data_IF_716802040078
#
_entry.id   IF_716802040078
#
_cell.length_a   1.000
_cell.length_b   1.000
_cell.length_c   1.000
_cell.angle_alpha   90.00
_cell.angle_beta   90.00
_cell.angle_gamma   90.00
#
_symmetry.space_group_name_H-M   'P 1'
#
loop_
_entity.id
_entity.type
_entity.pdbx_description
1 polymer ?
#
# COMPACT_ATOMS: atom_id res chain seq x y z
N UNK A 1 41.21 -26.36 45.10
CA UNK A 1 42.32 -25.69 45.85
C UNK A 1 43.00 -25.01 44.70
N UNK A 2 43.26 -23.71 45.16
CA UNK A 2 44.04 -22.68 44.75
C UNK A 2 44.83 -22.55 43.28
N UNK A 3 44.76 -21.50 42.25
CA UNK A 3 45.39 -20.07 42.68
C UNK A 3 46.74 -19.66 42.10
N UNK A 4 47.25 -19.26 41.47
CA UNK A 4 47.00 -17.42 40.74
C UNK A 4 47.72 -17.74 39.19
N UNK A 5 47.33 -16.75 38.36
CA UNK A 5 46.92 -15.25 38.35
C UNK A 5 48.46 -14.54 38.80
N UNK A 6 48.75 -13.43 38.03
CA UNK A 6 48.49 -12.04 37.51
C UNK A 6 49.54 -11.47 36.36
N UNK A 7 49.25 -11.29 35.53
CA UNK A 7 49.25 -10.39 34.18
C UNK A 7 48.93 -9.12 34.14
N UNK A 8 49.03 -7.92 34.18
CA UNK A 8 48.73 -7.27 33.92
C UNK A 8 49.67 -5.96 32.92
N UNK A 9 49.17 -5.40 31.98
CA UNK A 9 49.95 -4.55 31.28
C UNK A 9 49.28 -3.41 30.82
N UNK A 10 49.57 -2.54 31.06
CA UNK A 10 49.26 -0.87 30.89
C UNK A 10 50.40 0.12 30.63
N UNK A 11 50.36 0.98 29.66
CA UNK A 11 51.15 1.84 28.39
C UNK A 11 51.93 3.28 29.33
N UNK A 12 53.10 3.39 29.39
CA UNK A 12 53.99 4.41 30.25
C UNK A 12 53.38 5.72 28.36
N UNK A 13 53.18 6.96 28.95
CA UNK A 13 53.00 8.14 27.98
C UNK A 13 54.89 8.89 28.22
N UNK A 14 55.11 9.29 26.95
CA UNK A 14 56.41 10.29 26.80
C UNK A 14 56.43 10.77 25.70
N UNK A 15 55.69 12.64 25.85
CA UNK A 15 56.09 13.09 24.97
C UNK A 15 57.47 13.56 24.89
N UNK A 16 58.26 14.01 23.91
CA UNK A 16 58.59 15.51 23.85
C UNK A 16 59.25 15.37 22.34
N UNK A 17 58.69 16.50 21.50
CA UNK A 17 59.75 17.71 20.57
C UNK A 17 60.81 17.14 19.57
N UNK A 18 59.99 18.34 18.67
CA UNK A 18 60.72 17.88 17.14
C UNK A 18 60.44 18.79 16.22
N UNK A 19 60.09 20.31 16.87
CA UNK A 19 59.85 21.34 16.12
C UNK A 19 60.68 21.85 15.05
N UNK A 20 60.97 21.18 13.69
CA UNK A 20 61.30 22.34 12.34
C UNK A 20 60.90 21.56 11.14
N UNK A 21 59.83 22.40 10.67
CA UNK A 21 59.99 22.16 9.46
C UNK A 21 58.15 22.81 8.98
N UNK A 22 57.88 24.18 9.58
CA UNK A 22 56.57 25.08 9.47
C UNK A 22 56.70 26.26 8.67
N UNK A 23 58.02 25.94 7.52
CA UNK A 23 57.75 27.24 6.45
C UNK A 23 57.97 27.25 5.30
N UNK A 24 56.95 26.43 4.49
CA UNK A 24 56.87 27.47 2.67
C UNK A 24 55.17 26.83 2.51
N UNK A 25 54.78 27.76 2.09
CA UNK A 25 53.36 27.98 0.83
C UNK A 25 52.31 28.02 1.86
N UNK A 26 52.05 29.39 2.19
CA UNK A 26 50.83 29.91 2.67
C UNK A 26 50.61 30.65 0.87
N UNK A 27 49.73 29.81 0.11
CA UNK A 27 48.72 30.79 -1.28
C UNK A 27 47.43 31.20 -0.49
N UNK A 28 47.28 32.19 -0.17
CA UNK A 28 45.89 32.82 -0.32
C UNK A 28 44.99 32.62 -0.96
N UNK A 29 44.21 31.55 -1.15
CA UNK A 29 43.61 31.31 -1.57
C UNK A 29 41.98 32.01 -1.40
N UNK A 30 42.14 33.47 -2.25
CA UNK A 30 40.28 34.00 -1.50
C UNK A 30 39.66 33.15 -2.00
N UNK A 31 38.78 32.07 -1.16
CA UNK A 31 37.25 31.74 -1.39
C UNK A 31 36.66 32.75 -1.68
N UNK A 32 36.13 32.78 -2.52
CA UNK A 32 35.02 33.65 -2.74
C UNK A 32 34.16 33.29 -2.10
N UNK A 33 32.98 33.26 -1.36
CA UNK A 33 31.80 33.05 -0.64
C UNK A 33 31.14 32.40 -2.07
N UNK A 34 30.75 31.09 -2.29
CA UNK A 34 29.67 30.51 -2.74
C UNK A 34 28.78 30.88 -2.84
N UNK A 35 27.48 32.05 -3.17
CA UNK A 35 26.70 32.36 -2.58
C UNK A 35 25.94 31.26 -3.47
N UNK A 36 25.31 30.46 -3.24
CA UNK A 36 24.30 29.61 -4.08
C UNK A 36 22.89 30.71 -3.99
N UNK A 37 22.70 31.16 -4.90
CA UNK A 37 21.73 31.36 -5.78
C UNK A 37 20.70 30.64 -5.28
N UNK A 38 20.02 30.85 -3.61
CA UNK A 38 18.40 30.47 -2.93
C UNK A 38 17.47 30.32 -4.31
N UNK A 39 17.34 29.88 -5.71
CA UNK A 39 16.46 29.84 -6.42
C UNK A 39 15.53 30.29 -5.74
N UNK A 40 14.22 31.18 -5.56
CA UNK A 40 13.49 32.01 -5.27
C UNK A 40 12.45 31.10 -5.28
N UNK A 41 11.81 30.27 -4.21
CA UNK A 41 10.89 29.08 -4.08
C UNK A 41 9.51 29.91 -4.61
N UNK A 42 9.22 29.63 -6.33
CA UNK A 42 8.05 30.57 -6.24
C UNK A 42 6.95 29.61 -6.11
N UNK A 43 5.63 29.90 -5.44
CA UNK A 43 4.29 29.82 -4.81
C UNK A 43 3.65 29.92 -6.09
N UNK A 44 2.65 29.42 -6.74
CA UNK A 44 1.21 29.18 -7.89
C UNK A 44 0.17 29.66 -6.63
N UNK A 45 -0.42 30.17 -7.08
CA UNK A 45 -2.04 30.92 -6.53
C UNK A 45 -3.37 29.76 -7.36
N UNK A 46 -4.13 29.54 -6.84
CA UNK A 46 -5.58 29.00 -7.14
C UNK A 46 -5.75 30.35 -7.68
N UNK A 47 -6.60 30.54 -8.85
CA UNK A 47 -7.24 31.49 -9.85
C UNK A 47 -6.26 32.69 -10.33
N UNK A 48 -4.82 32.32 -10.19
CA UNK A 48 -4.28 33.37 -10.92
C UNK A 48 -3.13 32.35 -12.37
N UNK A 49 -2.31 32.73 -12.94
CA UNK A 49 -1.73 32.43 -13.88
C UNK A 49 -0.23 31.32 -12.99
N UNK A 50 -0.41 30.04 -13.62
CA UNK A 50 -1.26 29.68 -15.23
C UNK A 50 -1.82 28.42 -14.66
N UNK A 51 -2.58 28.98 -13.50
CA UNK A 51 -3.93 28.28 -13.05
C UNK A 51 -4.90 29.25 -12.76
N UNK A 52 -5.45 29.75 -13.72
CA UNK A 52 -7.02 30.09 -14.25
C UNK A 52 -7.95 29.82 -13.65
N UNK A 53 -9.30 30.77 -13.30
CA UNK A 53 -10.34 30.03 -13.45
C UNK A 53 -11.62 30.76 -13.82
N UNK A 54 -12.43 30.04 -14.15
CA UNK A 54 -13.74 30.46 -14.80
C UNK A 54 -14.85 29.91 -14.20
N UNK A 55 -15.92 31.37 -13.78
CA UNK A 55 -16.90 30.14 -13.06
C UNK A 55 -17.71 29.13 -13.74
N UNK A 56 -17.50 29.60 -14.83
CA UNK A 56 -18.40 27.67 -16.05
C UNK A 56 -17.32 26.64 -15.55
N UNK A 57 -16.39 26.61 -15.52
CA UNK A 57 -15.71 25.55 -14.89
C UNK A 57 -16.10 24.50 -14.32
N UNK A 58 -16.61 23.18 -15.16
CA UNK A 58 -16.69 21.94 -14.32
C UNK A 58 -15.69 20.86 -13.97
N UNK A 59 -14.37 21.14 -14.56
CA UNK A 59 -13.54 20.37 -14.39
C UNK A 59 -12.53 21.54 -13.82
N UNK A 60 -11.35 21.33 -12.88
CA UNK A 60 -10.15 21.96 -13.21
C UNK A 60 -9.20 21.25 -12.30
N UNK A 61 -8.21 21.05 -13.15
CA UNK A 61 -6.59 20.75 -12.65
C UNK A 61 -6.03 21.26 -12.60
N UNK A 62 -5.03 21.43 -11.08
CA UNK A 62 -4.18 21.98 -10.70
C UNK A 62 -3.01 21.48 -9.80
N UNK A 63 -1.95 20.29 -10.90
CA UNK A 63 -1.11 19.88 -10.48
C UNK A 63 0.42 20.47 -10.53
N UNK A 64 0.81 20.07 -9.14
CA UNK A 64 2.60 19.97 -9.08
C UNK A 64 2.23 21.84 -9.08
N UNK A 65 1.61 22.31 -8.28
CA UNK A 65 1.55 23.89 -8.35
C UNK A 65 1.90 24.79 -6.99
N UNK A 66 2.84 23.80 -6.14
CA UNK A 66 2.94 24.22 -4.49
C UNK A 66 1.75 25.34 -3.94
N UNK A 67 0.26 24.80 -4.68
CA UNK A 67 -0.64 25.74 -3.66
C UNK A 67 -0.80 25.53 -2.49
N UNK A 68 -0.75 26.26 -1.62
CA UNK A 68 -0.82 26.13 -0.49
C UNK A 68 -2.02 25.97 0.23
N UNK A 69 -3.40 26.75 -0.20
CA UNK A 69 -4.69 26.55 0.17
C UNK A 69 -5.74 26.77 -0.82
N UNK A 70 -6.81 26.37 -0.80
CA UNK A 70 -8.14 26.51 -1.60
C UNK A 70 -8.43 27.51 -2.05
N UNK A 71 -8.29 28.21 -2.69
CA UNK A 71 -9.34 29.32 -2.93
C UNK A 71 -9.54 29.83 -4.59
N UNK A 72 -10.05 30.81 -4.57
CA UNK A 72 -11.03 31.46 -5.82
C UNK A 72 -11.38 30.51 -6.24
N UNK A 73 -12.71 29.59 -5.60
CA UNK A 73 -13.74 28.59 -6.04
C UNK A 73 -15.04 29.35 -5.63
N UNK A 74 -15.11 30.19 -4.74
CA UNK A 74 -16.41 30.97 -4.24
C UNK A 74 -17.48 31.43 -5.46
N UNK A 75 -16.55 31.30 -6.57
CA UNK A 75 -17.56 31.52 -7.94
C UNK A 75 -18.01 30.20 -8.90
N UNK A 76 -17.29 29.16 -8.02
CA UNK A 76 -17.31 28.08 -8.96
C UNK A 76 -18.30 26.49 -8.79
N UNK A 77 -19.70 27.64 -8.93
CA UNK A 77 -20.44 26.54 -8.91
C UNK A 77 -21.30 25.30 -9.48
N UNK A 78 -21.08 25.37 -10.81
CA UNK A 78 -21.00 24.33 -11.49
C UNK A 78 -19.70 23.27 -11.34
N UNK A 79 -19.13 23.19 -10.33
CA UNK A 79 -17.76 22.33 -10.70
C UNK A 79 -17.85 21.13 -10.20
N UNK A 80 -17.66 19.84 -11.19
CA UNK A 80 -17.97 18.64 -10.71
C UNK A 80 -16.64 17.64 -10.46
N UNK A 81 -15.36 18.13 -10.84
CA UNK A 81 -14.31 17.77 -10.69
C UNK A 81 -13.05 18.49 -10.11
N UNK A 82 -12.58 18.23 -9.34
CA UNK A 82 -11.35 18.99 -8.29
C UNK A 82 -10.12 18.22 -8.39
N UNK A 83 -9.04 18.20 -9.53
CA UNK A 83 -7.98 17.72 -9.29
C UNK A 83 -6.76 18.98 -8.64
N UNK A 84 -6.11 18.40 -7.24
CA UNK A 84 -4.95 19.54 -6.75
C UNK A 84 -4.11 18.67 -6.33
N UNK A 85 -3.47 17.60 -7.25
CA UNK A 85 -3.04 16.37 -6.45
C UNK A 85 -1.29 17.25 -6.50
N UNK A 86 -0.18 17.12 -5.75
CA UNK A 86 1.09 16.99 -5.67
C UNK A 86 1.26 18.56 -5.11
N UNK A 87 0.65 19.39 -4.04
CA UNK A 87 0.39 20.63 -3.86
C UNK A 87 0.72 20.26 -2.31
N UNK A 88 1.05 22.07 -1.65
CA UNK A 88 0.99 22.13 -0.44
C UNK A 88 -0.25 22.17 0.42
N UNK A 89 -1.26 21.80 0.25
CA UNK A 89 -2.65 22.09 0.97
C UNK A 89 -2.87 21.33 2.29
N UNK A 90 -2.69 22.32 3.03
CA UNK A 90 -2.66 21.66 4.58
C UNK A 90 -4.45 21.55 5.52
N UNK A 91 -5.51 22.24 4.35
CA UNK A 91 -6.73 22.29 4.72
C UNK A 91 -7.63 22.52 4.01
N UNK A 92 -8.74 21.44 3.88
CA UNK A 92 -10.16 21.72 2.98
C UNK A 92 -10.41 22.90 3.41
N UNK A 93 -10.50 24.31 2.89
CA UNK A 93 -11.15 25.40 2.96
C UNK A 93 -11.67 25.77 1.81
N UNK A 94 -12.07 26.76 1.82
CA UNK A 94 -12.86 27.54 -0.28
C UNK A 94 -13.40 26.49 -0.98
N UNK A 95 -14.18 25.17 -0.18
CA UNK A 95 -14.86 24.81 -1.32
C UNK A 95 -16.77 24.72 -0.80
N UNK A 96 -16.88 25.69 -0.14
CA UNK A 96 -17.90 25.80 0.08
C UNK A 96 -19.53 25.75 -1.06
N UNK A 97 -19.50 26.95 -1.81
CA UNK A 97 -20.30 26.35 -3.02
C UNK A 97 -20.10 25.76 -3.80
N UNK A 98 -19.34 24.93 -4.20
CA UNK A 98 -18.39 23.60 -5.06
C UNK A 98 -19.39 22.21 -4.54
N UNK A 99 -21.00 23.17 -4.05
CA UNK A 99 -21.95 21.89 -4.03
C UNK A 99 -22.40 20.52 -4.90
N UNK A 100 -22.00 20.44 -6.19
CA UNK A 100 -21.96 20.11 -7.15
C UNK A 100 -20.57 18.97 -7.53
N UNK A 101 -19.80 19.11 -6.41
CA UNK A 101 -18.59 18.37 -6.81
C UNK A 101 -18.79 16.78 -6.57
N UNK A 102 -18.69 16.27 -7.41
CA UNK A 102 -18.68 14.39 -7.76
C UNK A 102 -17.47 13.93 -7.52
N UNK A 103 -15.99 14.27 -8.02
CA UNK A 103 -14.84 14.25 -7.72
C UNK A 103 -13.99 15.23 -6.84
N UNK A 104 -13.26 14.39 -5.79
CA UNK A 104 -12.57 15.70 -5.48
C UNK A 104 -10.86 14.81 -5.21
N UNK A 105 -9.71 15.08 -5.81
CA UNK A 105 -8.54 14.59 -5.28
C UNK A 105 -7.41 15.31 -5.11
N UNK A 106 -6.92 15.41 -3.95
CA UNK A 106 -5.95 15.79 -3.13
C UNK A 106 -5.21 14.89 -2.51
N UNK A 107 -4.85 13.72 -3.94
CA UNK A 107 -3.14 12.90 -3.69
C UNK A 107 -2.07 14.13 -3.30
N UNK A 108 -1.56 13.43 -2.60
CA UNK A 108 -0.05 14.08 -2.51
C UNK A 108 -0.01 15.82 -1.71
N UNK A 109 -0.42 15.81 -0.49
CA UNK A 109 -0.92 17.20 0.25
C UNK A 109 -0.62 17.43 1.55
N UNK A 110 -1.00 18.29 2.32
CA UNK A 110 -0.07 17.87 3.62
C UNK A 110 -1.46 17.99 4.68
N UNK A 111 -2.27 17.43 4.36
CA UNK A 111 -3.65 17.70 5.28
C UNK A 111 -3.76 16.47 6.54
N UNK A 112 -3.97 17.06 7.74
CA UNK A 112 -3.82 16.08 8.70
C UNK A 112 -4.97 15.77 9.27
N UNK A 113 -6.18 16.46 9.06
CA UNK A 113 -7.66 16.13 9.47
C UNK A 113 -8.38 15.86 7.95
N UNK A 114 -9.74 15.47 8.40
CA UNK A 114 -10.84 15.72 6.64
C UNK A 114 -11.56 16.58 7.94
N UNK A 115 -12.43 17.59 6.90
CA UNK A 115 -12.65 19.30 7.82
C UNK A 115 -13.71 19.44 6.54
N UNK A 116 -14.50 20.38 6.79
CA UNK A 116 -15.55 21.24 5.87
C UNK A 116 -15.49 20.59 4.80
N UNK A 117 -15.66 19.56 4.93
CA UNK A 117 -16.24 18.71 3.53
C UNK A 117 -18.03 18.48 3.61
N UNK A 118 -18.92 18.61 4.72
CA UNK A 118 -20.21 18.62 5.26
C UNK A 118 -21.29 18.81 4.20
N UNK A 119 -20.67 19.63 3.34
CA UNK A 119 -21.89 20.53 2.25
C UNK A 119 -21.30 20.18 0.65
N UNK A 120 -20.14 19.19 0.64
CA UNK A 120 -19.97 18.23 -0.68
C UNK A 120 -20.02 17.09 -0.61
N UNK A 121 -22.04 17.07 -0.94
CA UNK A 121 -22.78 15.95 -0.40
C UNK A 121 -22.89 15.01 -1.80
N UNK A 122 -22.07 15.32 -3.00
CA UNK A 122 -22.73 14.94 -4.19
C UNK A 122 -21.45 13.94 -4.64
N UNK A 123 -20.35 13.93 -3.56
CA UNK A 123 -18.96 13.33 -4.16
C UNK A 123 -18.96 11.45 -4.09
N UNK A 124 -19.13 11.09 -5.08
CA UNK A 124 -18.56 9.80 -5.59
C UNK A 124 -17.16 9.13 -5.67
N UNK A 125 -16.34 10.20 -5.51
CA UNK A 125 -14.91 9.91 -5.89
C UNK A 125 -14.03 10.52 -4.68
N UNK A 126 -13.38 10.32 -3.79
CA UNK A 126 -12.56 11.06 -3.06
C UNK A 126 -11.04 10.68 -2.92
N UNK A 127 -9.95 10.89 -3.15
CA UNK A 127 -8.70 10.83 -2.92
C UNK A 127 -7.99 11.77 -2.06
N UNK A 128 -7.79 11.13 -0.85
CA UNK A 128 -6.87 11.44 0.01
C UNK A 128 -5.53 11.29 0.44
N UNK A 129 -5.21 10.13 -0.40
CA UNK A 129 -3.95 9.71 -0.59
C UNK A 129 -2.84 10.33 -0.06
N UNK A 130 -1.71 10.20 -0.03
CA UNK A 130 -0.30 10.70 0.43
C UNK A 130 -0.44 11.96 1.18
N UNK A 131 -0.89 11.94 2.45
CA UNK A 131 -1.32 12.99 3.45
C UNK A 131 -0.88 12.63 4.85
N UNK A 132 -1.33 13.93 6.01
CA UNK A 132 -1.31 13.28 7.14
C UNK A 132 -1.90 12.74 8.25
N UNK A 133 -3.15 12.36 7.93
CA UNK A 133 -4.60 12.13 8.28
C UNK A 133 -4.06 10.87 9.04
N UNK A 134 -5.23 11.18 10.09
CA UNK A 134 -4.62 10.28 11.69
C UNK A 134 -5.85 9.60 11.87
N UNK A 135 -7.10 9.83 11.30
CA UNK A 135 -8.93 9.63 11.58
C UNK A 135 -9.37 9.60 10.42
N UNK A 136 -10.59 8.62 10.30
CA UNK A 136 -11.66 8.95 9.26
C UNK A 136 -12.53 9.49 9.95
N UNK A 137 -12.89 10.80 10.36
CA UNK A 137 -14.01 11.54 10.75
C UNK A 137 -14.83 12.92 9.61
N UNK A 138 -15.85 13.36 9.68
CA UNK A 138 -16.57 14.14 9.09
C UNK A 138 -17.04 13.91 7.82
N UNK A 139 -17.05 12.85 7.65
CA UNK A 139 -17.82 11.88 6.26
C UNK A 139 -19.07 11.12 6.12
N UNK A 140 -19.58 11.86 7.54
CA UNK A 140 -21.22 11.24 7.67
C UNK A 140 -22.22 11.87 6.62
N UNK A 141 -22.06 12.49 5.76
CA UNK A 141 -22.62 13.02 4.88
C UNK A 141 -23.09 12.69 3.02
N UNK A 142 -21.44 12.21 2.89
CA UNK A 142 -21.09 11.64 1.92
C UNK A 142 -21.67 10.24 1.19
N UNK A 143 -22.58 10.41 1.43
CA UNK A 143 -23.84 8.82 0.84
C UNK A 143 -23.16 8.10 -0.25
N UNK A 144 -22.92 9.47 -1.32
CA UNK A 144 -22.83 8.76 -2.51
C UNK A 144 -21.17 8.29 -3.03
N UNK A 145 -20.34 8.60 -2.07
CA UNK A 145 -19.21 7.94 -2.24
C UNK A 145 -18.97 6.58 -2.59
N UNK A 146 -18.98 6.03 -4.04
CA UNK A 146 -18.36 4.70 -4.63
C UNK A 146 -17.40 4.37 -4.16
N UNK A 147 -15.75 5.28 -4.06
CA UNK A 147 -14.44 5.19 -4.29
C UNK A 147 -13.94 6.08 -3.04
N UNK A 148 -13.05 5.50 -1.65
CA UNK A 148 -12.32 5.91 -1.08
C UNK A 148 -11.16 5.67 -0.77
N UNK A 149 -9.97 7.43 -1.38
CA UNK A 149 -8.64 6.69 -1.34
C UNK A 149 -7.71 7.48 0.11
N UNK A 150 -7.38 6.59 0.74
CA UNK A 150 -6.65 7.20 2.26
C UNK A 150 -5.11 6.53 2.10
N UNK A 151 -4.61 5.82 0.96
CA UNK A 151 -3.87 5.69 0.99
C UNK A 151 -2.30 6.17 1.75
N UNK A 152 -1.05 5.33 2.43
CA UNK A 152 0.05 6.32 2.66
C UNK A 152 -1.02 7.78 3.45
N UNK A 153 -1.47 7.39 4.86
CA UNK A 153 -1.50 7.82 5.55
C UNK A 153 -1.00 7.37 7.12
N UNK A 154 -1.64 7.99 8.68
CA UNK A 154 -1.30 7.66 9.43
C UNK A 154 -2.51 6.99 10.13
N UNK A 155 -3.41 6.49 9.58
CA UNK A 155 -4.95 6.24 9.79
C UNK A 155 -4.61 5.20 11.43
N UNK A 156 -5.11 4.75 11.93
CA UNK A 156 -4.94 3.83 13.25
C UNK A 156 -5.92 2.70 13.43
N UNK A 157 -7.14 3.15 12.62
CA UNK A 157 -8.59 2.36 13.23
C UNK A 157 -9.42 2.42 11.92
N UNK A 158 -9.98 1.67 11.44
CA UNK A 158 -11.25 1.87 10.37
C UNK A 158 -12.01 2.50 11.30
N UNK A 159 -12.69 3.22 11.18
CA UNK A 159 -14.06 3.82 12.14
C UNK A 159 -14.49 5.23 10.78
N UNK A 160 -16.07 5.23 11.72
CA UNK A 160 -16.79 6.00 10.72
C UNK A 160 -17.32 6.20 9.65
N UNK A 161 -16.76 4.28 8.78
CA UNK A 161 -17.83 4.11 7.85
C UNK A 161 -18.88 3.86 7.82
N UNK A 162 -19.67 4.82 6.52
CA UNK A 162 -21.47 4.85 6.41
C UNK A 162 -21.49 4.96 5.64
N UNK A 163 -20.91 4.32 4.19
CA UNK A 163 -21.57 4.46 2.85
C UNK A 163 -21.89 3.71 1.81
N UNK A 164 -23.19 3.26 1.76
CA UNK A 164 -23.48 2.20 1.40
C UNK A 164 -23.41 2.14 -0.24
N UNK A 165 -23.00 3.21 -0.58
CA UNK A 165 -22.24 2.85 -2.25
C UNK A 165 -21.36 2.69 -2.48
N UNK A 166 -20.56 2.75 -1.43
CA UNK A 166 -18.97 2.30 -1.44
C UNK A 166 -18.72 0.69 -1.86
N UNK A 167 -17.80 1.08 -3.40
CA UNK A 167 -17.47 -0.11 -4.08
C UNK A 167 -15.62 -0.52 -3.96
N UNK A 168 -15.18 0.47 -3.44
CA UNK A 168 -13.18 0.54 -3.46
C UNK A 168 -13.41 1.20 -2.44
N UNK A 169 -12.47 0.46 -1.14
CA UNK A 169 -11.89 1.31 -0.16
C UNK A 169 -9.95 1.01 -0.30
N UNK A 170 -9.27 1.86 -0.34
CA UNK A 170 -8.48 2.17 -0.25
C UNK A 170 -7.55 2.48 1.00
N UNK A 171 -7.12 2.12 2.11
CA UNK A 171 -6.74 1.77 3.35
C UNK A 171 -4.85 1.66 3.15
N UNK A 172 -4.06 1.62 2.17
CA UNK A 172 -3.08 1.04 2.38
C UNK A 172 -1.88 1.93 2.80
N UNK A 173 -1.02 1.48 3.75
CA UNK A 173 -0.02 2.16 3.54
C UNK A 173 -0.36 2.96 5.12
N UNK A 174 -0.65 2.53 5.86
CA UNK A 174 -1.50 3.13 7.27
C UNK A 174 -0.87 2.51 8.06
N UNK A 175 -1.47 2.94 9.79
CA UNK A 175 -1.36 2.06 11.03
C UNK A 175 -2.36 1.19 11.71
N UNK A 176 -3.61 0.83 10.69
CA UNK A 176 -4.47 -0.39 10.94
C UNK A 176 -3.79 -1.34 11.11
N UNK A 177 -4.47 -1.99 12.84
CA UNK A 177 -3.99 -3.10 13.50
C UNK A 177 -4.77 -4.30 13.47
N UNK A 178 -6.09 -3.65 12.97
CA UNK A 178 -7.42 -4.73 12.91
C UNK A 178 -8.18 -4.33 11.85
N UNK A 179 -8.72 -5.25 11.35
CA UNK A 179 -10.40 -5.33 10.13
C UNK A 179 -11.36 -5.04 11.32
N UNK A 180 -12.24 -4.22 11.56
CA UNK A 180 -13.36 -3.87 11.78
C UNK A 180 -14.24 -2.90 11.50
N UNK A 181 -15.35 -2.47 11.75
CA UNK A 181 -16.31 -1.65 10.84
C UNK A 181 -16.83 -1.55 9.82
N UNK A 182 -17.08 -3.02 9.24
CA UNK A 182 -17.41 -2.88 7.65
C UNK A 182 -18.75 -2.98 7.50
N UNK A 183 -19.80 -3.08 8.85
CA UNK A 183 -20.79 -3.51 8.92
C UNK A 183 -21.47 -2.50 7.87
N UNK A 184 -21.45 -1.30 7.28
CA UNK A 184 -22.05 -0.41 6.79
C UNK A 184 -21.67 0.03 5.33
N UNK A 185 -21.09 -1.18 4.98
CA UNK A 185 -20.53 -0.90 3.26
C UNK A 185 -21.03 -2.18 2.67
N UNK A 186 -22.36 -2.11 2.48
CA UNK A 186 -22.80 -3.74 1.77
C UNK A 186 -22.40 -3.76 0.42
N UNK A 187 -22.04 -2.98 -0.35
CA UNK A 187 -21.88 -2.72 -2.08
C UNK A 187 -19.87 -3.23 -2.16
N UNK A 188 -19.50 -3.21 -1.14
CA UNK A 188 -17.78 -3.12 -0.68
C UNK A 188 -17.15 -4.46 -1.76
N UNK A 189 -17.00 -4.16 -2.86
CA UNK A 189 -16.14 -5.11 -3.90
C UNK A 189 -14.74 -5.17 -3.79
N UNK A 190 -14.26 -4.11 -3.46
CA UNK A 190 -12.27 -4.14 -3.31
C UNK A 190 -12.08 -2.91 -2.18
N UNK A 191 -11.33 -4.23 -1.33
CA UNK A 191 -10.57 -3.45 -0.03
C UNK A 191 -9.00 -3.71 0.04
N UNK A 192 -8.04 -2.98 0.04
CA UNK A 192 -7.02 -2.73 0.14
C UNK A 192 -6.73 -2.18 1.35
N UNK A 193 -5.72 -3.56 1.97
CA UNK A 193 -5.22 -3.04 3.52
C UNK A 193 -3.80 -3.41 3.56
N UNK A 194 -3.02 -3.34 2.35
CA UNK A 194 -1.59 -3.65 2.23
C UNK A 194 -0.67 -2.72 3.25
N UNK A 195 -0.03 -3.19 4.17
CA UNK A 195 1.25 -2.32 4.24
C UNK A 195 0.85 -1.63 5.68
N UNK A 196 -0.08 -2.79 6.55
CA UNK A 196 -0.63 -2.18 7.56
C UNK A 196 0.51 -2.31 8.86
N UNK A 197 -0.79 -3.16 10.09
CA UNK A 197 -0.39 -4.25 11.33
C UNK A 197 -1.17 -4.61 11.38
N UNK A 198 -1.74 -5.63 10.51
CA UNK A 198 -2.89 -6.21 11.15
C UNK A 198 -2.12 -7.85 11.17
N UNK A 199 -2.79 -8.31 12.28
CA UNK A 199 -2.50 -9.77 12.58
C UNK A 199 -3.37 -10.93 12.23
N UNK A 200 -4.41 -10.63 12.12
CA UNK A 200 -5.67 -11.86 11.86
C UNK A 200 -6.22 -11.10 11.08
N UNK A 201 -6.93 -12.53 10.11
CA UNK A 201 -7.91 -12.21 9.47
C UNK A 201 -9.54 -12.32 10.20
N UNK A 202 -9.90 -11.32 10.03
CA UNK A 202 -11.12 -10.87 11.07
C UNK A 202 -12.57 -10.43 10.23
N UNK A 203 -13.66 -10.63 11.43
CA UNK A 203 -14.45 -9.29 10.50
C UNK A 203 -14.73 -9.35 8.69
N UNK A 204 -14.97 -9.94 8.76
CA UNK A 204 -15.22 -10.07 6.90
C UNK A 204 -16.85 -10.50 7.00
N UNK A 205 -17.12 -10.63 7.67
CA UNK A 205 -18.66 -11.88 7.28
C UNK A 205 -20.02 -10.73 6.52
N UNK A 206 -19.50 -9.32 7.10
CA UNK A 206 -20.06 -8.46 6.52
C UNK A 206 -20.14 -8.10 5.38
N UNK A 207 -18.65 -8.64 4.73
CA UNK A 207 -18.20 -8.49 2.97
C UNK A 207 -18.59 -9.76 2.58
N UNK A 208 -19.09 -11.30 3.32
CA UNK A 208 -19.25 -12.57 2.53
C UNK A 208 -19.73 -12.58 0.99
N UNK A 209 -20.36 -11.77 0.62
CA UNK A 209 -21.30 -11.85 -0.55
C UNK A 209 -21.31 -10.64 -1.98
N UNK A 210 -20.28 -9.65 -1.27
CA UNK A 210 -19.77 -8.51 -2.07
C UNK A 210 -18.41 -8.39 -2.81
N UNK A 211 -17.69 -9.23 -1.57
CA UNK A 211 -16.32 -8.74 -1.59
C UNK A 211 -15.39 -9.59 -2.67
N UNK A 212 -14.97 -8.66 -3.72
CA UNK A 212 -14.07 -9.74 -5.04
C UNK A 212 -12.65 -9.40 -4.97
N UNK A 213 -11.55 -8.88 -4.16
CA UNK A 213 -10.75 -8.34 -4.24
C UNK A 213 -10.52 -8.11 -2.54
N UNK A 214 -9.28 -8.34 -2.31
CA UNK A 214 -9.04 -8.63 -1.07
C UNK A 214 -6.87 -8.28 -0.97
N UNK A 215 -6.30 -7.20 -0.38
CA UNK A 215 -5.38 -7.27 -0.38
C UNK A 215 -5.02 -6.63 0.83
N UNK A 216 -4.21 -7.68 1.57
CA UNK A 216 -3.75 -7.76 2.95
C UNK A 216 -1.73 -7.33 3.33
N UNK A 217 -1.60 -7.51 1.78
CA UNK A 217 -0.28 -7.56 1.51
C UNK A 217 0.83 -6.80 2.74
N UNK A 218 1.88 -6.84 2.81
CA UNK A 218 3.20 -6.55 3.98
C UNK A 218 2.55 -5.83 4.96
N UNK A 219 1.62 -7.08 5.81
CA UNK A 219 1.17 -6.92 6.94
C UNK A 219 2.30 -7.77 8.03
N UNK A 220 1.26 -8.23 9.09
CA UNK A 220 1.89 -9.29 10.26
C UNK A 220 1.18 -10.65 10.75
N UNK A 221 0.46 -11.03 9.47
CA UNK A 221 -0.57 -11.89 9.64
C UNK A 221 0.33 -13.07 9.70
N UNK A 222 -0.12 -14.59 10.50
CA UNK A 222 1.03 -15.49 10.67
C UNK A 222 0.15 -17.11 10.71
N UNK A 223 -1.22 -16.66 10.22
CA UNK A 223 -2.22 -18.07 9.52
C UNK A 223 -3.11 -17.33 8.98
N UNK A 224 -3.80 -17.95 7.79
CA UNK A 224 -4.86 -17.80 7.27
C UNK A 224 -5.83 -18.37 7.91
N UNK A 225 -6.73 -17.10 8.49
CA UNK A 225 -8.05 -17.61 9.79
C UNK A 225 -8.85 -18.06 9.13
N UNK A 226 -10.19 -19.19 9.79
CA UNK A 226 -11.31 -20.01 8.89
C UNK A 226 -12.11 -18.76 8.68
N UNK A 227 -12.38 -17.63 8.87
CA UNK A 227 -13.00 -16.43 8.63
C UNK A 227 -12.88 -15.78 7.07
N UNK A 228 -11.88 -16.18 6.86
CA UNK A 228 -11.72 -16.09 5.20
C UNK A 228 -12.32 -16.41 4.21
N UNK A 229 -12.99 -17.77 4.76
CA UNK A 229 -13.64 -18.88 3.81
C UNK A 229 -15.56 -18.12 3.82
N UNK A 230 -16.04 -17.51 4.30
CA UNK A 230 -17.14 -16.69 4.26
C UNK A 230 -17.07 -15.77 2.86
N UNK A 231 -15.73 -15.45 1.80
CA UNK A 231 -15.96 -14.73 1.08
C UNK A 231 -15.65 -15.20 -0.38
N UNK A 232 -17.14 -16.05 -0.91
CA UNK A 232 -17.45 -17.10 -1.91
C UNK A 232 -17.36 -16.22 -2.72
N UNK A 233 -17.39 -14.79 -2.94
CA UNK A 233 -17.33 -14.47 -4.73
C UNK A 233 -15.85 -13.60 -4.73
N UNK A 234 -14.99 -13.81 -3.54
CA UNK A 234 -13.71 -13.43 -3.83
C UNK A 234 -12.86 -14.47 -4.71
N UNK A 235 -12.12 -13.03 -6.08
CA UNK A 235 -11.50 -13.66 -7.25
C UNK A 235 -10.16 -13.61 -6.98
N UNK A 236 -9.77 -12.42 -6.21
CA UNK A 236 -8.63 -11.89 -5.67
C UNK A 236 -7.72 -12.08 -4.06
N UNK A 237 -6.83 -12.30 -3.79
CA UNK A 237 -6.40 -12.82 -2.64
C UNK A 237 -4.96 -11.90 -2.77
N UNK A 238 -4.36 -11.18 -2.03
CA UNK A 238 -3.28 -10.85 -1.99
C UNK A 238 -2.97 -10.81 -0.62
N UNK A 239 -1.80 -11.83 0.09
CA UNK A 239 -1.36 -11.87 1.23
C UNK A 239 0.03 -11.95 1.20
N UNK A 240 0.81 -11.57 0.50
CA UNK A 240 2.36 -11.35 0.31
C UNK A 240 3.07 -10.45 1.19
N UNK A 241 4.12 -10.92 1.87
CA UNK A 241 5.51 -9.93 2.65
C UNK A 241 4.43 -10.48 4.03
N UNK A 242 3.97 -11.80 4.15
CA UNK A 242 3.63 -11.43 5.38
C UNK A 242 4.35 -12.66 6.12
N UNK A 243 4.03 -13.44 7.60
CA UNK A 243 4.49 -14.07 8.33
C UNK A 243 3.66 -15.95 7.76
N UNK A 244 2.67 -16.10 6.78
CA UNK A 244 2.28 -16.87 7.37
C UNK A 244 2.92 -18.54 7.24
N UNK A 245 2.99 -19.18 7.82
CA UNK A 245 3.85 -20.67 7.34
C UNK A 245 2.93 -22.09 6.79
N UNK A 246 1.82 -21.95 6.89
CA UNK A 246 0.60 -22.95 6.37
C UNK A 246 -0.60 -22.38 5.40
N UNK A 247 -0.52 -23.04 4.22
CA UNK A 247 -1.92 -22.58 3.36
C UNK A 247 -3.12 -23.48 4.07
N UNK A 248 -4.15 -22.44 4.54
CA UNK A 248 -5.06 -23.35 4.86
C UNK A 248 -6.35 -22.74 4.72
N UNK A 249 -7.44 -22.98 5.40
CA UNK A 249 -9.05 -22.34 4.93
C UNK A 249 -9.49 -21.65 4.04
N UNK A 250 -8.83 -22.15 2.61
CA UNK A 250 -8.89 -21.55 1.50
C UNK A 250 -10.10 -22.19 1.02
N UNK A 251 -10.65 -23.22 0.71
CA UNK A 251 -11.58 -24.81 0.68
C UNK A 251 -13.03 -23.53 0.44
N UNK A 252 -13.58 -22.58 0.94
CA UNK A 252 -14.63 -21.57 0.73
C UNK A 252 -14.20 -20.63 -0.19
N UNK A 253 -13.12 -20.38 -1.06
CA UNK A 253 -12.94 -19.47 -1.72
C UNK A 253 -13.17 -20.18 -3.27
N UNK A 254 -14.22 -20.50 -3.45
CA UNK A 254 -14.10 -21.52 -5.03
C UNK A 254 -14.17 -20.40 -6.48
N UNK A 255 -13.88 -19.01 -6.44
CA UNK A 255 -13.90 -18.36 -7.50
C UNK A 255 -12.67 -17.44 -7.00
N UNK A 256 -11.74 -18.26 -6.41
CA UNK A 256 -10.30 -17.63 -6.29
C UNK A 256 -9.69 -18.34 -7.89
N UNK A 257 -9.39 -16.80 -8.69
CA UNK A 257 -8.64 -16.84 -9.50
C UNK A 257 -7.03 -16.38 -9.38
N UNK A 258 -6.48 -15.56 -8.56
CA UNK A 258 -5.71 -14.86 -8.26
C UNK A 258 -5.22 -15.26 -6.85
N UNK A 259 -4.08 -16.11 -6.37
CA UNK A 259 -3.53 -16.04 -5.31
C UNK A 259 -1.78 -16.04 -4.99
N UNK A 260 -1.64 -14.59 -4.27
CA UNK A 260 -0.45 -14.14 -3.87
C UNK A 260 -0.50 -14.50 -2.63
N UNK A 261 0.66 -15.50 -2.53
CA UNK A 261 1.43 -15.43 -1.06
C UNK A 261 2.81 -15.69 -1.03
N UNK A 262 3.65 -14.93 -1.83
CA UNK A 262 4.47 -14.58 -2.30
C UNK A 262 5.35 -13.75 -0.91
N UNK A 263 6.61 -13.98 -0.93
CA UNK A 263 7.33 -13.47 0.78
C UNK A 263 6.79 -13.81 2.09
N UNK A 264 6.97 -14.49 2.11
CA UNK A 264 6.01 -15.67 3.36
C UNK A 264 6.78 -16.69 4.10
N UNK A 265 6.57 -17.66 4.70
CA UNK A 265 7.16 -18.57 5.16
C UNK A 265 6.61 -19.75 5.26
N UNK A 266 6.26 -19.99 4.06
CA UNK A 266 5.46 -20.90 3.98
C UNK A 266 6.14 -22.11 3.28
N UNK A 267 6.05 -23.88 3.83
CA UNK A 267 6.66 -24.88 3.93
C UNK A 267 6.46 -26.12 3.02
N UNK A 268 4.99 -26.03 3.01
CA UNK A 268 4.24 -27.24 1.90
C UNK A 268 3.33 -26.38 1.47
N UNK A 269 2.90 -26.95 0.06
CA UNK A 269 1.88 -26.73 -0.79
C UNK A 269 0.94 -27.09 -0.55
N UNK A 270 -0.21 -26.68 -0.09
CA UNK A 270 -1.44 -27.85 0.47
C UNK A 270 -3.29 -26.79 0.70
N UNK A 271 -3.73 -27.71 0.60
CA UNK A 271 -4.77 -26.84 0.54
C UNK A 271 -5.56 -25.91 -0.08
N UNK A 272 -5.27 -26.14 -1.27
CA UNK A 272 -5.69 -25.38 -2.85
C UNK A 272 -5.98 -26.14 -4.09
N UNK A 273 -5.74 -27.50 -3.33
CA UNK A 273 -6.38 -28.54 -4.46
C UNK A 273 -7.68 -28.29 -5.16
N UNK A 274 -8.39 -27.87 -4.69
CA UNK A 274 -9.81 -27.51 -4.32
C UNK A 274 -10.33 -26.34 -5.26
N UNK A 275 -9.33 -25.40 -5.41
CA UNK A 275 -9.49 -24.14 -6.13
C UNK A 275 -9.73 -24.18 -7.47
N UNK A 276 -10.76 -24.74 -7.95
CA UNK A 276 -10.41 -24.86 -9.28
C UNK A 276 -10.86 -23.75 -10.42
N UNK A 277 -10.75 -22.79 -9.88
CA UNK A 277 -10.56 -21.37 -11.03
C UNK A 277 -9.31 -20.80 -10.66
N UNK A 278 -8.21 -21.13 -10.05
CA UNK A 278 -6.75 -21.04 -9.71
C UNK A 278 -5.95 -21.42 -10.79
N UNK A 279 -5.82 -19.64 -11.52
CA UNK A 279 -5.15 -18.87 -12.30
C UNK A 279 -3.58 -18.70 -12.02
N UNK A 280 -3.45 -17.65 -11.57
CA UNK A 280 -2.13 -17.09 -10.89
C UNK A 280 -1.95 -17.71 -9.41
N UNK A 281 -0.73 -18.48 -9.30
CA UNK A 281 -0.72 -19.04 -7.83
C UNK A 281 0.90 -18.42 -7.58
N UNK A 282 1.01 -17.58 -6.86
CA UNK A 282 2.15 -16.87 -6.58
C UNK A 282 2.86 -17.60 -5.47
N UNK A 283 3.89 -17.93 -4.82
CA UNK A 283 4.79 -18.85 -3.96
C UNK A 283 5.96 -18.61 -3.83
N UNK A 284 6.69 -17.60 -4.63
CA UNK A 284 8.12 -17.42 -4.74
C UNK A 284 8.59 -17.08 -3.65
N UNK A 285 9.98 -16.80 -2.78
CA UNK A 285 10.08 -16.07 -1.74
C UNK A 285 10.00 -17.20 -0.93
N UNK A 286 9.20 -18.18 -0.59
CA UNK A 286 8.62 -18.74 0.82
C UNK A 286 10.06 -19.98 1.33
N UNK A 287 9.26 -20.58 1.91
CA UNK A 287 10.93 -22.01 2.64
C UNK A 287 10.06 -23.33 2.41
N UNK A 288 9.72 -23.42 0.39
CA UNK A 288 8.74 -25.03 0.31
C UNK A 288 10.34 -25.66 -0.44
N UNK A 289 10.52 -26.74 0.91
CA UNK A 289 12.00 -27.77 -0.15
C UNK A 289 12.06 -28.84 -0.83
N UNK A 290 10.83 -29.34 -1.00
CA UNK A 290 10.75 -30.72 -1.55
C UNK A 290 9.57 -30.43 -2.82
N UNK A 291 9.76 -31.43 -3.65
CA UNK A 291 9.15 -31.28 -5.05
C UNK A 291 7.96 -31.92 -4.30
N UNK A 292 7.69 -33.18 -3.99
CA UNK A 292 6.73 -33.97 -3.36
C UNK A 292 5.39 -32.85 -2.85
N UNK A 293 5.57 -31.78 -2.56
CA UNK A 293 4.80 -30.88 -2.05
C UNK A 293 3.77 -30.40 -2.83
N UNK A 294 4.14 -30.42 -4.58
CA UNK A 294 3.19 -29.91 -5.65
C UNK A 294 2.76 -30.45 -5.53
N UNK A 295 2.40 -32.01 -5.56
CA UNK A 295 2.10 -33.48 -6.11
C UNK A 295 0.26 -33.00 -6.20
N UNK A 296 0.04 -32.57 -5.05
CA UNK A 296 -1.68 -31.95 -5.35
C UNK A 296 -2.31 -31.26 -6.30
N UNK A 297 -1.33 -30.29 -6.38
CA UNK A 297 -1.74 -29.59 -7.62
C UNK A 297 -2.22 -29.96 -9.21
N UNK A 298 -1.81 -31.67 -9.75
CA UNK A 298 -2.49 -32.77 -10.37
C UNK A 298 -3.47 -32.36 -10.40
N UNK A 299 -4.08 -31.90 -9.22
CA UNK A 299 -5.86 -32.23 -9.36
C UNK A 299 -6.42 -30.60 -9.74
N UNK A 300 -5.53 -29.68 -9.68
CA UNK A 300 -6.00 -28.53 -10.30
C UNK A 300 -5.93 -28.35 -12.01
N UNK A 301 -6.93 -27.84 -12.60
CA UNK A 301 -6.57 -27.91 -13.89
C UNK A 301 -6.55 -26.24 -14.62
N UNK A 302 -6.93 -25.38 -13.89
CA UNK A 302 -6.94 -24.09 -14.42
C UNK A 302 -5.54 -22.90 -14.03
N UNK A 303 -4.58 -23.58 -13.15
CA UNK A 303 -3.07 -22.93 -13.24
C UNK A 303 -2.94 -22.73 -14.33
N UNK A 304 -2.33 -21.37 -14.48
CA UNK A 304 -1.64 -20.66 -16.00
C UNK A 304 -0.38 -20.81 -15.79
N UNK A 305 -0.53 -19.63 -14.25
CA UNK A 305 1.05 -19.31 -13.96
C UNK A 305 1.03 -19.35 -12.88
N UNK A 306 2.63 -20.15 -12.50
CA UNK A 306 3.05 -20.35 -11.21
C UNK A 306 4.73 -19.76 -11.12
N UNK A 307 4.75 -19.07 -9.77
CA UNK A 307 5.17 -18.19 -9.02
C UNK A 307 6.25 -19.42 -7.92
N UNK A 308 7.48 -19.88 -8.20
CA UNK A 308 8.15 -20.35 -7.01
C UNK A 308 9.51 -20.15 -6.88
N UNK A 309 10.53 -19.41 -7.75
CA UNK A 309 11.62 -18.77 -7.85
C UNK A 309 12.06 -18.41 -6.08
N UNK A 310 13.24 -18.48 -5.26
CA UNK A 310 13.37 -18.22 -4.07
C UNK A 310 12.76 -19.11 -3.13
N UNK A 311 12.19 -19.82 -3.45
CA UNK A 311 12.27 -21.44 -2.57
C UNK A 311 13.60 -22.40 -2.87
N UNK A 312 13.46 -23.70 -1.41
CA UNK A 312 14.71 -23.97 -1.62
C UNK A 312 14.58 -25.36 -3.07
N UNK A 313 13.12 -25.79 -3.38
CA UNK A 313 12.81 -26.27 -4.41
C UNK A 313 13.31 -25.47 -5.33
N UNK A 314 13.59 -24.54 -6.01
CA UNK A 314 13.82 -23.91 -6.97
C UNK A 314 15.71 -24.14 -7.24
N UNK A 315 16.27 -25.06 -6.35
CA UNK A 315 17.76 -24.69 -6.26
C UNK A 315 17.94 -25.74 -7.06
N UNK A 316 17.01 -26.90 -7.60
CA UNK A 316 16.64 -28.28 -8.47
C UNK A 316 16.54 -28.13 -9.66
N UNK A 317 17.97 -28.33 -10.81
CA UNK A 317 17.52 -27.86 -11.68
C UNK A 317 16.51 -28.46 -13.18
N UNK A 318 15.67 -29.28 -12.66
CA UNK A 318 14.55 -29.69 -13.11
C UNK A 318 13.41 -29.33 -12.75
N UNK A 319 13.28 -28.42 -11.73
CA UNK A 319 12.28 -28.51 -11.02
C UNK A 319 10.92 -27.76 -11.79
N UNK A 320 11.39 -27.00 -13.02
CA UNK A 320 10.50 -26.39 -14.54
C UNK A 320 10.33 -27.26 -15.10
N UNK A 321 10.56 -28.18 -15.40
CA UNK A 321 10.30 -29.81 -16.11
C UNK A 321 9.15 -30.32 -15.24
N UNK A 322 9.44 -30.61 -13.79
CA UNK A 322 9.25 -31.41 -12.99
C UNK A 322 7.62 -30.63 -12.78
N UNK A 323 7.69 -29.27 -12.60
CA UNK A 323 6.45 -28.30 -12.44
C UNK A 323 5.51 -28.62 -13.79
N UNK A 324 5.90 -28.82 -14.89
CA UNK A 324 5.57 -28.38 -16.57
C UNK A 324 4.81 -29.92 -16.44
N UNK A 325 5.34 -31.08 -16.07
CA UNK A 325 4.95 -32.67 -16.47
C UNK A 325 3.83 -32.78 -15.33
N UNK A 326 3.60 -32.07 -14.37
CA UNK A 326 2.77 -31.99 -13.15
C UNK A 326 1.43 -31.23 -13.64
N UNK A 327 1.39 -30.19 -14.03
CA UNK A 327 0.61 -28.86 -14.66
C UNK A 327 0.75 -28.89 -16.34
N UNK A 328 0.56 -29.45 -16.95
CA UNK A 328 0.46 -29.14 -18.31
C UNK A 328 -0.34 -28.09 -18.53
N UNK A 329 -1.53 -27.60 -17.85
CA UNK A 329 -1.55 -25.98 -18.33
C UNK A 329 -1.08 -24.81 -17.93
N UNK A 330 0.17 -25.19 -17.34
CA UNK A 330 1.22 -23.70 -17.36
C UNK A 330 1.30 -23.27 -18.90
N UNK A 331 1.58 -21.55 -18.45
CA UNK A 331 1.65 -20.67 -19.56
C UNK A 331 2.82 -20.39 -19.44
N UNK A 332 3.24 -19.87 -17.74
CA UNK A 332 4.28 -19.25 -17.71
C UNK A 332 4.94 -19.92 -15.78
N UNK A 333 6.28 -20.04 -15.88
CA UNK A 333 6.80 -20.57 -14.77
C UNK A 333 8.13 -19.57 -14.42
N UNK A 334 7.57 -18.56 -13.17
CA UNK A 334 8.43 -17.32 -12.94
C UNK A 334 8.66 -16.62 -14.05
N UNK A 335 9.33 -15.75 -14.07
CA UNK A 335 9.34 -14.50 -14.79
C UNK A 335 10.05 -15.97 -16.77
N UNK A 336 9.88 -16.60 -16.81
CA UNK A 336 10.13 -17.57 -18.10
C UNK A 336 8.37 -18.05 -18.81
N UNK A 337 8.17 -17.55 -19.87
CA UNK A 337 6.82 -17.54 -20.66
C UNK A 337 7.36 -19.17 -20.99
N UNK A 338 6.25 -20.30 -21.29
CA UNK A 338 7.00 -21.26 -21.95
C UNK A 338 6.03 -21.70 -22.96
N UNK A 339 4.80 -21.42 -23.29
CA UNK A 339 3.52 -21.44 -24.48
C UNK A 339 3.13 -20.17 -24.92
#
# INVERSE_FOLDING_TARGET
MNQNQEDDAQPQLLDNQGTENQKQIEKKVVVQPFEQEKQKIQYKYLGHPPFEINQEDEDISCIEGRIPNIQALDKCVNLKRLCLRTNLISKLEGLQNCILLEELDLYDNRLIKIENIELLVNLEILDLSFNNIKKIENLENQKKLKKLFLLSNKIKKIQNLDFPELTMLELGSNKISEIENLDKLPKLRELFLGKNKIQLIKNLEPLANTLELLSLSCNKIQMIQPEIQCLQNLNYLQIAENFITIIENLNGLKQLELLDLAHNKITKVQGIDQLQQLQDLWLNNNKIEYFKDFELLKLNQSIKTIYVEQNPVSQFPDYKMQLLSLIPTLIQIDAVRIK
#
